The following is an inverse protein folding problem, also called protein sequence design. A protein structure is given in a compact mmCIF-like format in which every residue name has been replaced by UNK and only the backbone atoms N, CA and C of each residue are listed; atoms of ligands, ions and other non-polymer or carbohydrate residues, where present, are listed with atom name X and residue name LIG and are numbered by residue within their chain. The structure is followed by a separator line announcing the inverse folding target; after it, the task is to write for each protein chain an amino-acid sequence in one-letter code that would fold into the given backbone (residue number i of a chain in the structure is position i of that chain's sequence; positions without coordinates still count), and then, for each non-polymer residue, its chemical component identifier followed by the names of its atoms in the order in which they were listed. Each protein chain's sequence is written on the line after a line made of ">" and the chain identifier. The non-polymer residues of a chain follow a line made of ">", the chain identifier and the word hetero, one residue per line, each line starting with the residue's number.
data_IF_037292704378
#
_entry.id   IF_037292704378
#
_cell.length_a   1.000
_cell.length_b   1.000
_cell.length_c   1.000
_cell.angle_alpha   90.00
_cell.angle_beta   90.00
_cell.angle_gamma   90.00
#
_symmetry.space_group_name_H-M   'P 1'
#
loop_
_entity.id
_entity.type
_entity.pdbx_description
1 polymer ?
#
# COMPACT_ATOMS: atom_id res chain seq x y z
N UNK A 1 -4.14 -1.96 -25.23
CA UNK A 1 -3.81 -1.06 -23.98
C UNK A 1 -2.69 0.05 -24.75
N UNK A 2 -3.27 1.09 -24.37
CA UNK A 2 -1.92 2.27 -25.38
C UNK A 2 -0.43 2.52 -24.47
N UNK A 3 0.40 2.16 -25.02
CA UNK A 3 1.82 2.93 -24.85
C UNK A 3 1.60 4.01 -24.17
N UNK A 4 2.40 3.77 -22.93
CA UNK A 4 2.97 5.79 -21.81
C UNK A 4 3.58 5.89 -22.91
N UNK A 5 4.79 5.42 -23.83
CA UNK A 5 5.87 6.29 -24.60
C UNK A 5 5.28 6.80 -25.74
N UNK A 6 5.12 5.75 -26.58
CA UNK A 6 4.90 6.53 -28.04
C UNK A 6 3.38 6.89 -28.68
N UNK A 7 2.30 6.32 -27.38
CA UNK A 7 0.56 6.55 -27.90
C UNK A 7 0.53 5.66 -28.68
N UNK A 8 1.08 4.63 -29.18
CA UNK A 8 0.10 3.53 -30.25
C UNK A 8 -0.73 2.80 -29.17
N UNK A 9 -2.33 2.63 -30.19
CA UNK A 9 -2.86 1.78 -29.43
C UNK A 9 -2.80 0.24 -28.64
N UNK A 10 -1.57 -0.41 -29.45
CA UNK A 10 -1.75 -1.63 -29.13
C UNK A 10 -0.12 -2.01 -28.56
N UNK A 11 -0.25 -2.86 -27.26
CA UNK A 11 1.06 -3.42 -26.46
C UNK A 11 0.71 -4.71 -26.53
N UNK A 12 1.65 -5.66 -26.32
CA UNK A 12 1.51 -7.51 -26.45
C UNK A 12 1.78 -7.36 -24.99
N UNK A 13 1.42 -8.36 -24.31
CA UNK A 13 1.64 -9.29 -23.56
C UNK A 13 2.62 -10.10 -23.36
N UNK A 14 3.53 -9.26 -23.04
CA UNK A 14 4.96 -10.80 -22.63
C UNK A 14 5.37 -11.67 -21.82
N UNK A 15 5.05 -11.66 -20.39
CA UNK A 15 4.96 -12.27 -19.05
C UNK A 15 3.72 -12.14 -18.84
N UNK A 16 3.17 -12.78 -17.73
CA UNK A 16 2.22 -12.65 -16.55
C UNK A 16 2.46 -13.57 -15.84
N UNK A 17 2.83 -12.49 -14.68
CA UNK A 17 3.06 -13.00 -12.98
C UNK A 17 1.88 -12.80 -12.62
N UNK A 18 1.26 -14.06 -11.33
CA UNK A 18 -0.24 -13.33 -10.71
C UNK A 18 0.67 -13.60 -9.02
N UNK A 19 0.47 -12.60 -8.39
CA UNK A 19 0.53 -13.12 -7.00
C UNK A 19 0.16 -14.13 -6.10
N UNK A 20 1.10 -14.97 -4.96
CA UNK A 20 1.11 -16.11 -4.43
C UNK A 20 -0.77 -15.74 -3.83
N UNK A 21 -1.15 -14.24 -3.56
CA UNK A 21 -2.44 -14.04 -2.50
C UNK A 21 -3.30 -13.18 -3.79
N UNK A 22 -3.39 -13.97 -5.16
CA UNK A 22 -4.43 -14.13 -5.98
C UNK A 22 -4.87 -12.51 -6.43
N UNK A 23 -4.83 -11.33 -5.69
CA UNK A 23 -5.43 -10.37 -6.30
C UNK A 23 -4.63 -8.84 -6.50
N UNK A 24 -3.44 -9.54 -7.38
CA UNK A 24 -2.72 -8.75 -8.58
C UNK A 24 -2.29 -9.48 -9.26
N UNK A 25 -2.49 -9.49 -11.00
CA UNK A 25 -1.96 -9.59 -11.85
C UNK A 25 -1.14 -8.21 -12.48
N UNK A 26 0.69 -9.26 -12.62
CA UNK A 26 1.33 -7.96 -13.18
C UNK A 26 1.49 -8.81 -14.46
N UNK A 27 0.89 -8.09 -15.43
CA UNK A 27 1.36 -8.11 -17.06
C UNK A 27 2.79 -7.29 -17.39
N UNK A 28 3.87 -7.73 -17.46
CA UNK A 28 4.79 -7.38 -18.17
C UNK A 28 4.63 -7.11 -19.60
N UNK A 29 4.30 -6.43 -20.59
CA UNK A 29 3.76 -4.67 -21.82
C UNK A 29 4.87 -5.39 -22.64
N UNK A 30 5.59 -5.43 -24.09
CA UNK A 30 6.28 -4.51 -25.41
C UNK A 30 5.25 -3.95 -25.98
N UNK A 31 5.89 -2.45 -26.60
CA UNK A 31 4.92 -2.22 -27.34
C UNK A 31 5.56 -2.83 -28.82
N UNK A 32 4.84 -2.78 -30.13
CA UNK A 32 5.79 -3.09 -31.24
C UNK A 32 5.63 -2.54 -32.22
N UNK A 33 5.61 -0.95 -32.07
CA UNK A 33 6.23 0.96 -32.82
C UNK A 33 7.09 1.18 -31.88
N UNK A 34 7.77 0.84 -30.93
CA UNK A 34 9.01 1.77 -30.35
C UNK A 34 9.86 0.52 -29.34
N UNK A 35 9.35 -0.39 -29.58
CA UNK A 35 10.16 -1.61 -28.69
C UNK A 35 10.52 -1.71 -26.92
N UNK A 36 9.65 -0.37 -26.56
CA UNK A 36 9.45 -0.29 -24.98
C UNK A 36 9.09 -1.39 -23.92
N UNK A 37 9.38 -1.66 -22.81
CA UNK A 37 8.72 -2.62 -21.92
C UNK A 37 8.54 -1.67 -20.93
N UNK A 38 6.82 -2.30 -19.99
CA UNK A 38 6.75 -1.91 -19.11
C UNK A 38 5.86 -2.85 -18.54
N UNK A 39 5.38 -2.57 -17.18
CA UNK A 39 4.66 -3.38 -16.15
C UNK A 39 3.31 -2.74 -15.85
N UNK A 40 2.03 -3.40 -15.78
CA UNK A 40 0.85 -3.32 -15.84
C UNK A 40 0.29 -3.78 -14.33
N UNK A 41 -0.42 -3.66 -13.35
CA UNK A 41 -1.00 -4.21 -12.90
C UNK A 41 -1.93 -3.94 -13.02
N UNK A 42 -3.22 -5.24 -12.86
CA UNK A 42 -4.57 -5.48 -13.02
C UNK A 42 -4.73 -6.36 -11.28
N UNK A 43 -6.35 -5.08 -10.86
CA UNK A 43 -7.03 -5.90 -9.73
C UNK A 43 -8.44 -5.48 -9.70
N UNK A 44 -9.69 -6.89 -9.16
CA UNK A 44 -10.32 -6.10 -9.17
C UNK A 44 -10.81 -4.82 -8.50
N UNK A 45 -11.59 -4.07 -9.43
CA UNK A 45 -12.09 -2.78 -8.48
C UNK A 45 -13.33 -2.94 -7.89
N UNK A 46 -12.83 -2.87 -6.35
CA UNK A 46 -13.84 -3.03 -5.43
C UNK A 46 -14.02 -1.78 -4.47
N UNK A 47 -15.81 -1.52 -4.34
CA UNK A 47 -16.04 -0.22 -3.35
C UNK A 47 -15.15 -0.42 -2.17
N UNK A 48 -14.73 0.44 -1.93
CA UNK A 48 -14.07 0.82 -0.60
C UNK A 48 -14.76 1.64 -0.06
N UNK A 49 -14.57 1.01 1.59
CA UNK A 49 -15.25 2.28 2.15
C UNK A 49 -15.03 3.40 2.01
N UNK A 50 -15.65 4.38 2.82
CA UNK A 50 -15.41 5.81 2.84
C UNK A 50 -14.56 6.17 4.47
N UNK A 51 -13.47 6.73 4.63
CA UNK A 51 -12.73 7.20 5.74
C UNK A 51 -12.91 8.15 6.45
N UNK A 52 -13.35 7.67 7.75
CA UNK A 52 -13.69 9.00 9.17
C UNK A 52 -12.66 9.57 9.32
N UNK A 53 -11.92 10.57 9.26
CA UNK A 53 -10.83 11.43 9.92
C UNK A 53 -11.07 11.38 11.44
N UNK A 54 -9.80 12.54 11.50
CA UNK A 54 -9.80 12.50 13.70
C UNK A 54 -11.33 13.51 13.73
N UNK A 55 -11.28 14.71 12.84
CA UNK A 55 -11.73 15.35 13.04
C UNK A 55 -13.19 15.29 12.68
N UNK A 56 -13.68 14.21 12.54
CA UNK A 56 -15.24 13.70 11.88
C UNK A 56 -15.62 13.49 10.72
N UNK A 57 -14.64 14.59 10.06
CA UNK A 57 -14.67 15.08 8.12
C UNK A 57 -14.54 13.07 7.30
N UNK A 58 -14.97 13.09 6.67
CA UNK A 58 -15.62 11.87 5.42
C UNK A 58 -14.58 12.15 4.52
N UNK A 59 -13.79 11.37 3.52
CA UNK A 59 -12.90 11.35 2.81
C UNK A 59 -13.22 9.76 2.06
N UNK A 60 -13.16 10.00 0.46
CA UNK A 60 -12.83 8.93 -0.15
C UNK A 60 -11.36 8.27 0.15
N UNK A 61 -11.49 6.12 -0.06
CA UNK A 61 -10.79 5.65 0.62
C UNK A 61 -9.32 6.36 -0.82
N UNK A 62 -8.23 6.16 -0.67
CA UNK A 62 -6.93 6.83 -1.46
C UNK A 62 -6.08 5.79 -1.01
N UNK A 63 -5.16 4.80 -2.18
CA UNK A 63 -4.24 3.86 -1.94
C UNK A 63 -3.30 4.89 -1.94
N UNK A 64 -3.02 6.23 -2.62
CA UNK A 64 -1.62 6.48 -2.54
C UNK A 64 -1.34 6.80 -1.41
N UNK A 65 -2.51 7.83 -0.85
CA UNK A 65 -2.23 8.01 0.45
C UNK A 65 -1.18 6.97 1.36
N UNK A 66 -1.59 5.79 1.57
CA UNK A 66 -0.97 5.21 2.52
C UNK A 66 -0.13 4.21 1.81
N UNK A 67 0.13 3.87 0.58
CA UNK A 67 1.71 3.95 0.01
C UNK A 67 2.95 4.59 0.36
N UNK A 68 2.29 6.32 0.13
CA UNK A 68 3.47 7.32 -0.05
C UNK A 68 3.81 7.40 2.06
N UNK A 69 2.60 7.14 3.01
CA UNK A 69 3.07 6.96 4.26
C UNK A 69 3.89 5.90 4.55
N UNK A 70 3.85 4.55 4.09
CA UNK A 70 4.21 3.52 4.30
C UNK A 70 5.92 3.61 3.74
N UNK A 71 6.05 4.47 2.61
CA UNK A 71 7.09 4.51 1.88
C UNK A 71 8.21 5.82 2.42
N UNK A 72 7.16 6.73 3.06
CA UNK A 72 7.94 7.54 3.75
C UNK A 72 8.48 6.77 5.30
N UNK A 73 8.23 5.66 5.93
CA UNK A 73 8.76 4.97 7.24
C UNK A 73 9.70 4.03 6.59
N UNK A 74 9.67 3.43 5.50
CA UNK A 74 10.67 2.72 4.58
C UNK A 74 11.64 3.31 4.56
N UNK A 75 11.92 4.56 4.30
CA UNK A 75 12.61 5.33 3.60
C UNK A 75 14.23 4.75 4.42
N UNK A 76 14.92 4.46 3.07
CA UNK A 76 16.73 4.04 3.45
C UNK A 76 16.43 2.41 3.95
N UNK A 77 15.30 1.70 3.73
CA UNK A 77 15.15 0.67 4.59
C UNK A 77 15.11 -0.58 2.89
N UNK A 78 15.89 -2.10 3.45
CA UNK A 78 15.99 -3.00 2.61
C UNK A 78 14.35 -3.79 2.37
N UNK A 79 13.46 -3.13 2.02
CA UNK A 79 12.26 -3.53 1.60
C UNK A 79 12.08 -3.50 0.55
N UNK A 80 11.36 -4.05 -0.63
CA UNK A 80 10.85 -3.84 -1.91
C UNK A 80 9.79 -3.69 -2.05
N UNK A 81 9.98 -2.64 -3.55
CA UNK A 81 8.70 -2.05 -4.14
C UNK A 81 7.53 -3.51 -3.71
N UNK A 82 7.88 -4.77 -4.42
CA UNK A 82 6.97 -5.61 -4.68
C UNK A 82 6.21 -6.03 -2.94
N UNK A 83 7.10 -5.91 -1.73
CA UNK A 83 6.54 -6.55 -0.43
C UNK A 83 5.45 -5.18 -0.12
N UNK A 84 5.63 -4.27 -0.59
CA UNK A 84 5.15 -2.87 0.01
C UNK A 84 3.71 -3.19 -0.68
N UNK A 85 3.63 -3.78 -2.30
CA UNK A 85 2.13 -4.01 -3.17
C UNK A 85 1.59 -4.43 -2.49
N UNK A 86 2.63 -5.75 -1.82
CA UNK A 86 1.85 -7.31 -1.37
C UNK A 86 1.05 -6.52 0.19
N UNK A 87 1.62 -5.57 0.61
CA UNK A 87 1.71 -5.27 2.25
C UNK A 87 0.07 -4.10 1.78
N UNK A 88 0.16 -3.84 0.90
CA UNK A 88 -1.00 -2.59 0.66
C UNK A 88 -2.42 -3.65 0.36
N UNK A 89 -2.01 -4.66 -0.68
CA UNK A 89 -3.14 -5.59 -0.90
C UNK A 89 -3.68 -6.51 0.21
N UNK A 90 -2.83 -6.59 1.41
CA UNK A 90 -3.48 -7.43 2.58
C UNK A 90 -4.48 -6.03 3.64
N UNK A 91 -3.98 -4.81 3.45
CA UNK A 91 -4.69 -4.01 4.21
C UNK A 91 -6.26 -3.37 3.57
N UNK A 92 -5.76 -3.57 1.90
CA UNK A 92 -7.30 -3.54 1.28
C UNK A 92 -8.21 -4.41 1.87
N UNK A 93 -7.77 -5.71 1.24
CA UNK A 93 -8.72 -7.27 1.74
C UNK A 93 -9.06 -6.92 3.20
N UNK A 94 -8.42 -6.33 4.47
CA UNK A 94 -8.72 -6.22 5.46
C UNK A 94 -9.84 -5.65 5.60
N UNK A 95 -10.08 -4.01 5.14
CA UNK A 95 -10.98 -3.64 5.00
C UNK A 95 -12.05 -3.73 4.88
N UNK A 96 -11.83 -4.81 3.37
CA UNK A 96 -13.01 -4.91 2.66
C UNK A 96 -14.03 -6.39 3.31
N UNK A 97 -13.19 -7.07 4.50
CA UNK A 97 -13.58 -7.64 5.41
C UNK A 97 -14.41 -7.85 6.39
N UNK A 98 -13.85 -5.85 6.76
CA UNK A 98 -14.87 -5.63 7.74
C UNK A 98 -16.45 -5.61 7.41
N UNK A 99 -16.83 -5.89 5.95
CA UNK A 99 -17.99 -5.17 5.35
C UNK A 99 -18.58 -3.74 6.09
N UNK A 100 -18.08 -2.71 6.41
CA UNK A 100 -18.36 -2.10 6.66
C UNK A 100 -18.10 -0.74 6.14
N UNK A 101 -19.06 0.16 6.01
CA UNK A 101 -19.35 1.60 5.11
C UNK A 101 -18.30 2.42 4.89
N UNK A 102 -17.98 2.49 6.53
CA UNK A 102 -16.98 3.73 6.94
C UNK A 102 -15.80 2.81 7.77
N UNK A 103 -14.29 3.74 8.00
CA UNK A 103 -13.71 2.77 8.43
C UNK A 103 -12.93 4.33 8.95
N UNK A 104 -12.67 4.44 10.55
CA UNK A 104 -11.91 5.84 11.42
C UNK A 104 -10.66 5.32 10.48
N UNK A 105 -9.98 6.33 10.10
CA UNK A 105 -8.48 6.50 9.36
C UNK A 105 -7.25 5.58 11.29
N UNK A 106 -7.87 5.98 11.99
CA UNK A 106 -7.24 5.18 13.10
C UNK A 106 -7.17 3.73 12.84
N UNK A 107 -8.13 3.12 12.93
CA UNK A 107 -8.12 1.63 12.06
C UNK A 107 -6.96 1.69 10.59
N UNK A 108 -7.10 2.35 9.87
CA UNK A 108 -6.41 2.07 8.79
C UNK A 108 -4.42 2.42 9.57
N UNK A 109 -4.31 3.61 10.43
CA UNK A 109 -3.14 3.73 10.98
C UNK A 109 -2.50 2.23 11.50
N UNK A 110 -3.03 1.47 12.45
CA UNK A 110 -3.15 0.08 12.96
C UNK A 110 -2.81 -0.71 12.31
N UNK A 111 -3.32 -1.08 11.07
CA UNK A 111 -3.16 -1.67 9.63
C UNK A 111 -1.92 -2.15 9.13
N UNK A 112 -2.00 -0.35 9.10
CA UNK A 112 -0.23 -0.33 8.57
C UNK A 112 0.65 -0.38 9.69
N UNK A 113 0.66 -0.17 10.78
CA UNK A 113 1.66 -0.32 11.78
C UNK A 113 2.06 -1.98 11.88
N UNK A 114 0.71 -2.71 11.51
CA UNK A 114 0.97 -4.07 11.85
C UNK A 114 1.54 -4.84 10.33
N UNK A 115 1.70 -4.24 9.11
CA UNK A 115 2.29 -5.07 8.34
C UNK A 115 3.27 -4.22 8.17
N UNK A 116 4.13 -3.00 8.00
CA UNK A 116 5.20 -2.31 9.00
C UNK A 116 5.84 -3.04 9.68
N UNK A 117 5.44 -3.63 10.94
CA UNK A 117 5.79 -3.80 11.70
C UNK A 117 6.62 -5.62 11.29
N UNK A 118 5.86 -6.50 10.12
CA UNK A 118 6.20 -7.26 9.75
C UNK A 118 7.31 -7.11 8.35
N UNK A 119 7.36 -6.29 8.04
CA UNK A 119 8.40 -5.83 6.77
C UNK A 119 9.49 -5.07 7.32
N UNK A 120 9.47 -4.46 8.30
CA UNK A 120 10.67 -4.00 8.95
C UNK A 120 10.56 -2.66 10.19
N UNK A 121 11.33 -3.54 11.62
CA UNK A 121 10.81 -3.12 12.82
C UNK A 121 11.01 -1.86 12.92
N UNK A 122 12.07 -0.92 12.27
CA UNK A 122 12.68 0.09 12.60
C UNK A 122 11.47 1.21 11.48
N UNK A 123 11.04 0.68 10.74
CA UNK A 123 10.25 1.02 9.77
C UNK A 123 8.57 1.58 10.75
N UNK A 124 8.47 0.61 10.94
CA UNK A 124 7.35 0.22 11.95
C UNK A 124 7.02 1.45 13.08
N UNK A 125 8.97 1.64 14.12
CA UNK A 125 8.60 2.64 15.02
C UNK A 125 8.79 3.83 14.53
N UNK A 126 9.50 4.15 13.21
CA UNK A 126 9.27 5.16 12.65
C UNK A 126 7.21 6.36 12.24
N UNK A 127 6.65 4.99 11.94
CA UNK A 127 5.90 5.12 11.88
C UNK A 127 4.53 5.46 13.15
N UNK A 128 4.66 4.95 13.94
CA UNK A 128 4.39 4.31 14.98
C UNK A 128 4.21 5.83 16.12
N UNK A 129 5.49 6.51 15.97
CA UNK A 129 6.14 7.99 16.29
C UNK A 129 5.41 8.77 15.99
N UNK A 130 4.96 8.98 14.66
CA UNK A 130 3.99 10.24 14.25
C UNK A 130 3.02 9.68 14.74
N UNK A 131 2.34 8.46 14.35
CA UNK A 131 0.52 8.39 14.42
C UNK A 131 0.21 8.03 15.69
N UNK A 132 0.90 7.98 16.84
CA UNK A 132 0.68 7.58 18.70
C UNK A 132 0.98 9.45 19.06
N UNK A 133 1.36 9.62 18.26
CA UNK A 133 1.72 11.25 18.83
C UNK A 133 2.50 10.79 20.34
N UNK A 134 3.33 10.69 20.59
CA UNK A 134 3.99 10.66 21.52
C UNK A 134 4.23 11.06 22.94
N UNK A 135 3.97 11.64 23.94
CA UNK A 135 3.89 12.82 24.74
C UNK A 135 5.25 12.59 25.22
N UNK A 136 6.53 11.54 24.99
CA UNK A 136 7.39 11.62 25.90
C UNK A 136 8.52 10.23 25.82
N UNK A 137 9.47 10.33 25.65
CA UNK A 137 10.83 9.47 25.82
C UNK A 137 10.16 8.08 25.86
N UNK A 138 9.52 8.04 27.25
CA UNK A 138 9.13 6.79 28.30
C UNK A 138 8.05 5.92 27.23
N UNK A 139 7.37 6.52 26.98
CA UNK A 139 6.11 5.67 26.09
C UNK A 139 7.13 4.94 24.82
N UNK A 140 7.75 5.63 24.42
CA UNK A 140 8.24 4.98 23.15
C UNK A 140 9.42 4.11 23.66
N UNK A 141 9.81 4.29 24.87
CA UNK A 141 10.97 3.37 25.19
C UNK A 141 10.47 2.06 25.50
N UNK A 142 8.59 2.26 26.25
CA UNK A 142 8.01 0.66 26.05
C UNK A 142 8.17 0.14 25.22
N UNK A 143 7.35 0.85 24.04
CA UNK A 143 7.62 0.28 22.50
C UNK A 143 7.99 -0.46 22.15
N UNK A 144 10.00 0.31 21.88
CA UNK A 144 10.90 -0.65 21.93
C UNK A 144 11.39 -1.99 22.58
N UNK A 145 10.88 -2.00 24.20
CA UNK A 145 11.03 -3.06 24.61
C UNK A 145 10.13 -4.59 23.81
N UNK A 146 9.11 -3.65 23.11
CA UNK A 146 7.67 -4.79 23.32
C UNK A 146 8.07 -5.32 21.75
N UNK A 147 9.05 -5.15 20.71
CA UNK A 147 9.78 -5.47 19.79
C UNK A 147 10.85 -6.34 19.40
#
# INVERSE_FOLDING_TARGET
>A
MRCPFCGHEDTQVAETRESDEGDVIRRRRRCPSCDKRFTTYERAELAMPAIVKKDGSRSEFDRSKIRASMMLALRKRPVSIDQVEAALGRIEEKMLATAANEVPSAKIGEMVMRELKKLDKVAYVRFASVYRSFEGVDEFSRLIKDI
#
